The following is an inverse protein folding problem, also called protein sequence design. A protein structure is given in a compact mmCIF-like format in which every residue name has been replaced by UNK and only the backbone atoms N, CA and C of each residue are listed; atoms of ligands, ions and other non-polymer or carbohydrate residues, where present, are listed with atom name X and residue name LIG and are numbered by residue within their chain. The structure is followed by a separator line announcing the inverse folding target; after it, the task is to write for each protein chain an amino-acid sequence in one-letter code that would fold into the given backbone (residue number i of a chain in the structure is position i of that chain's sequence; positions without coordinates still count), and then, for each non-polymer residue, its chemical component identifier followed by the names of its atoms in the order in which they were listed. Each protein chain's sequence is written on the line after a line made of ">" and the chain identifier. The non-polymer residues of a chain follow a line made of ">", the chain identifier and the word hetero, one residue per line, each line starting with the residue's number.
data_IF_005081219629
#
_entry.id   IF_005081219629
#
_cell.length_a   1.000
_cell.length_b   1.000
_cell.length_c   1.000
_cell.angle_alpha   90.00
_cell.angle_beta   90.00
_cell.angle_gamma   90.00
#
_symmetry.space_group_name_H-M   'P 1'
#
loop_
_entity.id
_entity.type
_entity.pdbx_description
1 polymer ?
#
# COMPACT_ATOMS: atom_id res chain seq x y z
N UNK A 1 61.49 -9.00 19.42
CA UNK A 1 60.55 -8.35 19.01
C UNK A 1 60.12 -8.32 18.14
N UNK A 2 58.80 -9.35 17.59
CA UNK A 2 58.56 -9.68 15.89
C UNK A 2 58.48 -8.29 14.85
N UNK A 3 59.00 -7.49 14.83
CA UNK A 3 58.52 -6.16 13.76
C UNK A 3 57.43 -6.01 12.70
N UNK A 4 58.01 -7.49 11.84
CA UNK A 4 56.98 -7.48 10.92
C UNK A 4 55.62 -8.42 10.81
N UNK A 5 55.72 -9.08 12.63
CA UNK A 5 53.67 -8.93 13.00
C UNK A 5 52.90 -8.04 13.15
N UNK A 6 53.98 -6.72 13.64
CA UNK A 6 53.28 -5.41 14.33
C UNK A 6 52.88 -5.08 12.75
N UNK A 7 53.94 -4.34 11.80
CA UNK A 7 53.60 -3.63 10.62
C UNK A 7 52.13 -5.17 10.10
N UNK A 8 52.32 -5.91 9.77
CA UNK A 8 51.63 -6.72 8.84
C UNK A 8 49.89 -6.19 9.57
N UNK A 9 49.91 -6.65 10.74
CA UNK A 9 48.38 -6.40 11.84
C UNK A 9 48.23 -4.39 11.48
N UNK A 10 49.24 -3.86 11.50
CA UNK A 10 48.90 -2.28 10.76
C UNK A 10 48.39 -2.63 9.86
N UNK A 11 48.96 -3.14 8.66
CA UNK A 11 48.40 -2.83 7.61
C UNK A 11 46.86 -3.72 7.34
N UNK A 12 46.59 -4.94 8.44
CA UNK A 12 45.60 -5.13 7.93
C UNK A 12 44.37 -4.24 8.26
N UNK A 13 44.79 -3.61 9.47
CA UNK A 13 43.78 -2.79 10.61
C UNK A 13 43.45 -1.47 9.24
N UNK A 14 44.65 -1.36 8.58
CA UNK A 14 44.14 0.23 7.89
C UNK A 14 43.31 -0.49 6.38
N UNK A 15 43.55 -1.74 5.85
CA UNK A 15 42.71 -2.20 5.02
C UNK A 15 41.12 -2.07 5.69
N UNK A 16 41.12 -2.90 6.55
CA UNK A 16 39.65 -2.85 7.09
C UNK A 16 38.79 -1.14 7.27
N UNK A 17 39.75 -0.84 7.83
CA UNK A 17 39.02 0.80 7.44
C UNK A 17 38.83 1.08 6.31
N UNK A 18 39.56 1.24 5.48
CA UNK A 18 39.54 1.40 3.93
C UNK A 18 38.36 0.60 3.32
N UNK A 19 37.77 -0.74 3.56
CA UNK A 19 37.20 -1.66 3.02
C UNK A 19 35.45 -0.81 3.58
N UNK A 20 35.70 -0.94 5.13
CA UNK A 20 34.19 0.10 5.77
C UNK A 20 33.60 1.35 5.19
N UNK A 21 34.74 2.14 4.82
CA UNK A 21 34.75 3.62 4.10
C UNK A 21 33.85 3.42 2.78
N UNK A 22 34.23 2.39 2.16
CA UNK A 22 33.45 1.98 0.83
C UNK A 22 32.54 1.21 1.02
N UNK A 23 31.91 0.71 1.97
CA UNK A 23 30.95 -0.32 1.88
C UNK A 23 29.62 1.09 2.18
N UNK A 24 30.42 2.23 3.73
CA UNK A 24 29.26 2.92 3.91
C UNK A 24 28.79 4.24 2.56
N UNK A 25 28.91 3.65 1.56
CA UNK A 25 28.39 4.67 0.45
C UNK A 25 27.83 4.07 -0.52
N UNK A 26 27.61 2.95 0.03
CA UNK A 26 25.77 2.11 -0.63
C UNK A 26 24.44 3.19 -0.10
N UNK A 27 24.79 4.54 -1.22
CA UNK A 27 23.63 5.20 -0.48
C UNK A 27 22.62 4.31 -1.76
N UNK A 28 21.33 4.06 -1.20
CA UNK A 28 20.49 3.45 -1.30
C UNK A 28 19.57 4.62 -2.03
N UNK A 29 19.96 4.82 -3.39
CA UNK A 29 19.00 5.72 -3.94
C UNK A 29 17.35 5.61 -3.70
N UNK A 30 16.51 6.10 -2.85
CA UNK A 30 15.26 6.40 -3.12
C UNK A 30 14.86 6.19 -3.86
N UNK A 31 14.56 5.62 -5.32
CA UNK A 31 14.14 5.82 -6.90
C UNK A 31 13.31 7.26 -6.49
N UNK A 32 12.50 7.61 -7.49
CA UNK A 32 11.68 8.76 -7.35
C UNK A 32 10.57 7.76 -7.14
N UNK A 33 9.94 7.90 -5.97
CA UNK A 33 8.26 7.49 -5.93
C UNK A 33 7.55 8.56 -6.43
N UNK A 34 6.27 8.30 -6.59
CA UNK A 34 5.99 7.24 -8.07
C UNK A 34 5.96 7.70 -9.23
N UNK A 35 7.56 6.33 -9.72
CA UNK A 35 8.25 6.00 -11.28
C UNK A 35 7.04 5.64 -12.29
N UNK A 36 5.87 5.03 -11.73
CA UNK A 36 4.87 4.86 -12.82
C UNK A 36 3.57 4.75 -12.27
N UNK A 37 2.61 4.42 -13.07
CA UNK A 37 0.76 4.89 -12.08
C UNK A 37 0.87 3.73 -10.91
N UNK A 38 0.01 4.32 -10.33
CA UNK A 38 -0.36 4.10 -9.12
C UNK A 38 -1.83 3.36 -9.44
N UNK A 39 -2.03 1.80 -8.68
CA UNK A 39 -3.50 1.20 -8.76
C UNK A 39 -4.23 1.01 -8.05
N UNK A 40 -5.65 1.56 -7.95
CA UNK A 40 -6.61 1.77 -7.03
C UNK A 40 -7.76 0.68 -7.31
N UNK A 41 -7.19 -0.59 -6.27
CA UNK A 41 -8.57 -1.58 -6.87
C UNK A 41 -9.87 -1.15 -5.69
N UNK A 42 -11.45 -1.16 -6.29
CA UNK A 42 -12.56 -1.05 -5.97
C UNK A 42 -13.55 -2.52 -6.32
N UNK A 43 -13.48 -3.10 -4.64
CA UNK A 43 -14.41 -4.28 -4.61
C UNK A 43 -15.47 -3.71 -5.18
N UNK A 44 -15.79 -3.18 -5.86
CA UNK A 44 -17.38 -2.79 -6.14
C UNK A 44 -17.81 -2.44 -8.09
N UNK A 45 -19.00 -2.17 -8.40
CA UNK A 45 -19.40 -1.80 -9.56
C UNK A 45 -18.58 -0.48 -10.27
N UNK A 46 -18.38 -0.12 -11.13
CA UNK A 46 -18.27 1.34 -11.29
C UNK A 46 -19.60 1.98 -11.26
N UNK A 47 -19.25 3.57 -11.47
CA UNK A 47 -20.32 4.42 -10.76
C UNK A 47 -21.41 4.17 -9.27
N UNK A 48 -20.63 2.57 -8.57
CA UNK A 48 -20.99 2.91 -7.04
C UNK A 48 -20.53 3.93 -5.80
N UNK A 49 -20.94 3.95 -4.93
CA UNK A 49 -20.46 5.10 -4.32
C UNK A 49 -18.90 5.01 -3.83
N UNK A 50 -18.37 3.67 -3.43
CA UNK A 50 -17.21 3.87 -3.38
C UNK A 50 -15.86 3.81 -4.56
N UNK A 51 -16.86 3.48 -5.50
CA UNK A 51 -15.91 3.87 -6.97
C UNK A 51 -15.97 5.37 -7.12
N UNK A 52 -17.45 6.19 -6.58
CA UNK A 52 -16.67 7.65 -7.08
C UNK A 52 -16.40 8.36 -6.35
N UNK A 53 -16.36 7.72 -4.78
CA UNK A 53 -15.22 8.47 -3.80
C UNK A 53 -13.80 8.26 -3.97
N UNK A 54 -13.59 6.78 -4.23
CA UNK A 54 -12.20 6.62 -4.90
C UNK A 54 -11.67 7.37 -5.97
N UNK A 55 -12.48 7.92 -7.16
CA UNK A 55 -12.31 8.77 -8.30
C UNK A 55 -11.82 9.91 -7.96
N UNK A 56 -13.46 10.44 -6.88
CA UNK A 56 -13.48 11.97 -6.56
C UNK A 56 -11.84 12.29 -5.66
N UNK A 57 -11.22 11.41 -4.31
CA UNK A 57 -9.69 11.56 -4.03
C UNK A 57 -9.29 11.05 -5.44
N UNK A 58 -8.62 10.48 -6.06
CA UNK A 58 -7.41 10.43 -7.22
C UNK A 58 -7.65 11.86 -8.10
N UNK A 59 -8.96 12.13 -8.46
CA UNK A 59 -9.03 13.39 -9.23
C UNK A 59 -8.11 14.35 -8.44
N UNK A 60 -8.33 14.30 -7.15
CA UNK A 60 -7.76 15.46 -6.17
C UNK A 60 -6.26 15.55 -6.02
N UNK A 61 -5.70 13.82 -5.94
CA UNK A 61 -4.15 13.95 -5.93
C UNK A 61 -3.48 14.11 -7.35
N UNK A 62 -4.20 14.09 -8.18
CA UNK A 62 -3.64 13.62 -10.12
C UNK A 62 -4.15 15.91 -10.64
N UNK A 63 -4.17 16.50 -9.53
CA UNK A 63 -4.87 17.98 -10.05
C UNK A 63 -3.80 18.80 -10.59
N UNK A 64 -3.79 18.88 -12.34
CA UNK A 64 -3.55 19.38 -13.10
C UNK A 64 -2.48 20.59 -12.22
N UNK A 65 -2.90 21.50 -11.52
CA UNK A 65 -2.30 22.55 -11.08
C UNK A 65 -1.18 22.14 -9.42
N UNK A 66 -1.99 20.92 -9.22
CA UNK A 66 -0.59 20.69 -8.04
C UNK A 66 -0.69 19.14 -8.08
N UNK A 67 -0.03 18.37 -8.98
CA UNK A 67 0.76 17.24 -9.25
C UNK A 67 1.40 17.28 -8.29
N UNK A 68 0.56 16.49 -6.84
CA UNK A 68 1.19 15.81 -6.07
C UNK A 68 2.51 14.47 -6.65
N UNK A 69 1.51 14.04 -7.24
CA UNK A 69 2.30 12.49 -7.58
C UNK A 69 3.01 12.61 -8.56
N UNK A 70 3.16 13.09 -10.25
CA UNK A 70 3.66 13.28 -10.97
C UNK A 70 2.96 12.27 -12.15
N UNK A 71 2.32 11.05 -11.70
CA UNK A 71 1.83 9.83 -11.99
C UNK A 71 0.70 9.84 -11.86
N UNK A 72 -0.14 9.04 -12.91
CA UNK A 72 -1.12 8.66 -13.13
C UNK A 72 -1.84 7.26 -12.30
N UNK A 73 -3.16 7.78 -11.26
CA UNK A 73 -3.94 6.74 -10.57
C UNK A 73 -5.37 6.03 -11.80
N UNK A 74 -4.70 5.16 -11.58
CA UNK A 74 -5.74 3.81 -12.13
C UNK A 74 -6.74 3.20 -11.65
N UNK A 75 -7.72 3.41 -11.49
CA UNK A 75 -9.04 2.40 -10.73
C UNK A 75 -9.25 1.16 -11.70
N UNK A 76 -9.49 -0.07 -10.70
CA UNK A 76 -9.30 -1.01 -11.43
C UNK A 76 -10.60 -1.75 -10.31
N UNK A 77 -12.08 -1.94 -11.51
CA UNK A 77 -12.86 -2.39 -10.27
C UNK A 77 -12.95 -4.02 -10.68
N UNK A 78 -12.83 -4.64 -9.51
CA UNK A 78 -13.32 -5.75 -9.07
C UNK A 78 -14.20 -6.23 -8.15
N UNK A 79 -15.44 -6.43 -9.13
CA UNK A 79 -16.93 -6.03 -8.06
C UNK A 79 -17.48 -8.07 -7.47
N UNK A 80 -18.00 -8.21 -7.02
CA UNK A 80 -18.57 -9.20 -6.30
C UNK A 80 -18.67 -9.75 -5.16
N UNK A 81 -19.55 -10.30 -4.91
CA UNK A 81 -20.13 -11.15 -2.79
C UNK A 81 -19.20 -9.56 -2.05
N UNK A 82 -20.18 -8.78 -2.23
CA UNK A 82 -20.12 -7.72 -1.58
C UNK A 82 -19.10 -7.22 -0.97
N UNK A 83 -18.04 -7.42 -1.95
CA UNK A 83 -16.62 -7.01 -2.11
C UNK A 83 -15.68 -7.99 -1.59
N UNK A 84 -15.63 -9.29 -1.31
CA UNK A 84 -14.82 -10.29 -1.02
C UNK A 84 -13.97 -10.53 -2.52
N UNK A 85 -14.53 -10.94 -3.62
CA UNK A 85 -13.99 -11.00 -4.50
C UNK A 85 -12.50 -9.99 -5.17
N UNK A 86 -12.79 -8.99 -4.76
CA UNK A 86 -11.82 -7.36 -4.98
C UNK A 86 -11.10 -7.64 -3.72
N UNK A 87 -11.39 -7.67 -2.48
CA UNK A 87 -10.22 -7.65 -1.49
C UNK A 87 -9.58 -9.09 -1.36
N UNK A 88 -9.95 -9.84 -1.90
CA UNK A 88 -9.22 -11.43 -1.86
C UNK A 88 -8.18 -11.35 -3.09
N UNK A 89 -8.77 -10.75 -4.77
CA UNK A 89 -7.75 -10.36 -5.64
C UNK A 89 -6.65 -9.95 -4.80
N UNK A 90 -6.61 -8.47 -4.10
CA UNK A 90 -5.85 -7.59 -3.66
C UNK A 90 -5.35 -8.32 -2.61
N UNK A 91 -5.39 -8.98 -1.54
CA UNK A 91 -4.76 -9.63 -0.72
C UNK A 91 -3.69 -10.78 -1.59
N UNK A 92 -3.89 -11.21 -2.38
CA UNK A 92 -3.31 -12.38 -3.09
C UNK A 92 -2.54 -12.23 -4.12
N UNK A 93 -2.34 -10.75 -4.76
CA UNK A 93 -2.74 -10.82 -5.97
C UNK A 93 -1.49 -8.69 -5.91
N UNK A 94 -1.61 -8.10 -5.31
CA UNK A 94 -1.11 -6.96 -5.06
C UNK A 94 0.21 -7.05 -4.69
N UNK A 95 1.48 -6.21 -5.30
CA UNK A 95 2.66 -6.32 -4.98
C UNK A 95 2.31 -5.35 -4.02
N UNK A 96 3.52 -5.47 -3.18
CA UNK A 96 4.08 -4.81 -1.74
C UNK A 96 5.08 -3.77 -2.06
N UNK A 97 4.58 -3.26 -3.18
CA UNK A 97 5.96 -1.77 -3.13
C UNK A 97 5.11 -0.77 -3.29
N UNK A 98 3.87 -0.42 -3.00
CA UNK A 98 3.46 0.86 -2.62
C UNK A 98 2.26 1.62 -4.05
N UNK A 99 2.40 0.68 -5.19
CA UNK A 99 1.78 0.99 -6.08
C UNK A 99 0.42 0.21 -6.46
N UNK A 100 0.14 -0.93 -5.65
CA UNK A 100 -1.60 -1.28 -5.65
C UNK A 100 -2.01 -0.58 -4.54
N UNK A 101 -2.93 -0.45 -4.34
CA UNK A 101 -3.73 0.47 -3.61
C UNK A 101 -5.00 -0.07 -3.08
N UNK A 102 -6.48 -0.38 -2.22
CA UNK A 102 -7.40 -1.01 -2.08
C UNK A 102 -8.43 -0.24 -1.31
N UNK A 103 -9.47 0.18 -1.86
CA UNK A 103 -10.09 1.06 -1.51
C UNK A 103 -11.35 -0.20 -0.70
N UNK A 104 -11.49 0.19 0.14
CA UNK A 104 -12.76 -0.90 0.94
C UNK A 104 -13.16 -0.09 2.35
N UNK A 105 -14.93 -1.17 2.52
CA UNK A 105 -15.46 -0.11 3.67
C UNK A 105 -16.00 -0.86 4.93
N UNK A 106 -14.87 -0.14 5.81
CA UNK A 106 -14.82 -0.98 7.25
C UNK A 106 -15.65 -2.13 7.33
N UNK A 107 -17.29 -1.31 7.98
CA UNK A 107 -17.68 -2.67 8.25
C UNK A 107 -17.59 -4.03 7.18
N UNK A 108 -18.42 -4.04 6.29
CA UNK A 108 -18.04 -5.37 5.06
C UNK A 108 -16.99 -5.83 5.44
N UNK A 109 -15.70 -4.84 4.88
CA UNK A 109 -14.47 -6.04 5.27
C UNK A 109 -14.18 -6.74 6.75
N UNK A 110 -13.81 -5.97 7.95
CA UNK A 110 -13.89 -6.51 8.98
C UNK A 110 -15.01 -7.86 8.89
N UNK A 111 -16.22 -7.66 8.89
CA UNK A 111 -17.37 -9.08 9.25
C UNK A 111 -17.31 -9.50 8.10
N UNK A 112 -16.84 -9.57 7.08
CA UNK A 112 -16.97 -10.67 5.90
C UNK A 112 -15.42 -11.54 6.70
N UNK A 113 -14.09 -10.62 6.85
CA UNK A 113 -13.25 -11.70 7.30
C UNK A 113 -13.65 -11.98 8.65
N UNK A 114 -14.59 -12.15 9.14
CA UNK A 114 -14.50 -12.66 10.88
C UNK A 114 -15.59 -13.61 10.25
N UNK A 115 -16.70 -13.64 9.74
CA UNK A 115 -18.05 -14.83 8.57
C UNK A 115 -17.37 -15.37 8.15
N UNK A 116 -16.35 -15.16 7.26
CA UNK A 116 -16.12 -16.39 6.29
C UNK A 116 -14.69 -16.80 6.24
N UNK A 117 -14.60 -18.12 6.77
CA UNK A 117 -13.53 -18.85 6.76
C UNK A 117 -12.47 -19.05 5.26
N UNK A 118 -12.99 -18.19 4.24
CA UNK A 118 -12.51 -18.56 2.87
C UNK A 118 -11.75 -17.12 2.78
N UNK A 119 -11.88 -15.88 3.08
CA UNK A 119 -11.05 -14.70 3.23
C UNK A 119 -9.25 -15.02 3.16
N UNK A 120 -8.97 -14.13 2.06
CA UNK A 120 -7.63 -14.11 1.95
C UNK A 120 -6.66 -12.63 2.75
N UNK A 121 -7.58 -11.92 3.00
CA UNK A 121 -7.56 -10.25 3.81
C UNK A 121 -8.33 -10.29 5.29
N UNK A 122 -7.70 -9.85 6.06
CA UNK A 122 -7.84 -8.84 7.90
C UNK A 122 -7.33 -8.08 8.08
N UNK A 123 -7.89 -7.21 8.84
CA UNK A 123 -7.49 -6.14 9.59
C UNK A 123 -5.43 -5.89 9.70
N UNK A 124 -5.06 -7.45 10.08
CA UNK A 124 -3.82 -7.70 10.16
C UNK A 124 -2.79 -7.58 8.95
N UNK A 125 -3.88 -8.37 7.45
CA UNK A 125 -2.06 -8.49 6.83
C UNK A 125 -2.81 -7.40 5.56
N UNK A 126 -3.15 -6.20 6.04
CA UNK A 126 -3.77 -4.91 5.65
C UNK A 126 -3.63 -3.81 5.84
N UNK A 127 -2.22 -3.03 5.26
CA UNK A 127 -2.00 -1.79 5.80
C UNK A 127 -3.11 -0.45 5.76
N UNK A 128 -3.65 0.09 6.75
CA UNK A 128 -4.57 1.44 6.31
C UNK A 128 -3.60 2.64 6.11
N UNK A 129 -3.93 3.17 5.30
CA UNK A 129 -3.40 3.80 4.82
C UNK A 129 -4.16 5.86 5.18
N UNK A 130 -5.21 5.64 4.69
CA UNK A 130 -5.95 7.08 4.81
C UNK A 130 -7.32 6.26 5.42
N UNK A 131 -8.39 7.25 5.44
CA UNK A 131 -9.82 7.41 5.62
C UNK A 131 -10.67 8.82 4.88
N UNK A 132 -11.23 8.34 3.61
CA UNK A 132 -11.45 9.40 2.68
C UNK A 132 -12.66 10.03 2.88
N UNK A 133 -13.70 8.90 3.88
CA UNK A 133 -15.24 9.12 3.79
C UNK A 133 -15.96 8.40 5.04
N UNK A 134 -16.96 8.95 5.62
CA UNK A 134 -17.34 8.19 6.43
C UNK A 134 -18.97 8.62 6.14
N UNK A 135 -19.72 7.46 6.09
CA UNK A 135 -21.27 7.60 5.52
C UNK A 135 -21.77 7.05 6.51
N UNK A 136 -22.74 7.86 7.68
CA UNK A 136 -23.69 7.62 8.31
C UNK A 136 -24.56 6.57 8.33
N UNK A 137 -24.50 5.48 9.35
CA UNK A 137 -25.23 4.00 9.45
C UNK A 137 -26.70 4.35 9.68
N UNK A 138 -27.90 4.20 9.18
CA UNK A 138 -29.31 4.36 9.47
C UNK A 138 -29.85 3.57 9.84
N UNK A 139 -30.56 2.90 11.35
CA UNK A 139 -30.98 1.65 11.35
C UNK A 139 -33.09 2.48 10.62
N UNK A 140 -33.42 1.30 9.87
CA UNK A 140 -34.63 1.71 9.74
C UNK A 140 -35.67 0.65 10.37
N UNK A 141 -36.60 0.98 11.01
CA UNK A 141 -37.44 -0.59 10.86
C UNK A 141 -38.41 0.16 10.27
N UNK A 142 -39.54 -0.96 10.00
CA UNK A 142 -41.20 -0.75 9.64
C UNK A 142 -41.89 0.02 10.99
N UNK A 143 -42.91 0.49 10.27
CA UNK A 143 -44.26 1.23 11.38
C UNK A 143 -44.64 0.55 12.31
N UNK A 144 -44.58 -1.06 12.35
CA UNK A 144 -45.45 -1.98 13.03
C UNK A 144 -44.37 -2.49 13.95
N UNK A 145 -43.21 -2.51 13.86
CA UNK A 145 -41.96 -2.50 14.52
C UNK A 145 -41.67 -2.12 15.98
#
# INVERSE_FOLDING_TARGET
>A
MNIKSSLIKKLLLSLTFILSFFIGNLAVQAGDYPDRPISVVVAYNPGGATDFQARLVTMMAAHPKKDYLGQPIVIINKPGAGGKVGWNWFASKARNDGYDLAAYNVPHFISQSIVFGDTKYNIDNLEPIANWGADPAVLIVGPDS
#
